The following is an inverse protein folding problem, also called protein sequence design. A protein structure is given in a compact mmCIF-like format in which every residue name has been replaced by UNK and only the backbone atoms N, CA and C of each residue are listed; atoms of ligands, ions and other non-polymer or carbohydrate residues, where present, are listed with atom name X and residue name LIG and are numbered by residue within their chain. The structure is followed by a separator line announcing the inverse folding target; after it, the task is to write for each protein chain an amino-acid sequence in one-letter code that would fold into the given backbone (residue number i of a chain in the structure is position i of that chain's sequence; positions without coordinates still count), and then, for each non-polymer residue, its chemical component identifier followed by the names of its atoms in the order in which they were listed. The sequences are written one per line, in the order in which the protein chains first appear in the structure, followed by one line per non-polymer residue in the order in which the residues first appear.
data_IF_277088253416
#
_entry.id   IF_277088253416
#
_cell.length_a   1.000
_cell.length_b   1.000
_cell.length_c   1.000
_cell.angle_alpha   90.00
_cell.angle_beta   90.00
_cell.angle_gamma   90.00
#
_symmetry.space_group_name_H-M   'P 1'
#
loop_
_entity.id
_entity.type
_entity.pdbx_description
1 polymer ?
#
# COMPACT_ATOMS: atom_id res chain seq x y z
N UNK A 1 -11.50 -13.73 -26.29
CA UNK A 1 -10.61 -13.16 -24.99
C UNK A 1 -11.78 -12.98 -24.35
N UNK A 2 -11.30 -13.77 -22.75
CA UNK A 2 -11.88 -13.65 -21.83
C UNK A 2 -13.01 -12.11 -21.34
N UNK A 3 -13.72 -11.76 -20.62
CA UNK A 3 -14.21 -10.38 -20.15
C UNK A 3 -13.44 -10.01 -19.14
N UNK A 4 -12.92 -9.17 -18.57
CA UNK A 4 -12.36 -8.96 -17.19
C UNK A 4 -12.46 -7.73 -16.54
N UNK A 5 -14.06 -7.25 -17.05
CA UNK A 5 -14.81 -5.97 -16.79
C UNK A 5 -14.91 -5.96 -15.12
N UNK A 6 -14.74 -5.59 -14.08
CA UNK A 6 -15.54 -5.85 -12.73
C UNK A 6 -15.33 -4.46 -11.88
N UNK A 7 -16.34 -4.48 -10.91
CA UNK A 7 -16.47 -3.59 -10.09
C UNK A 7 -14.82 -3.64 -9.14
N UNK A 8 -14.04 -2.35 -8.71
CA UNK A 8 -13.36 -1.84 -7.43
C UNK A 8 -13.80 -2.75 -6.15
N UNK A 9 -14.99 -3.48 -5.79
CA UNK A 9 -15.44 -4.41 -4.82
C UNK A 9 -15.04 -5.93 -5.25
N UNK A 10 -15.23 -6.40 -6.51
CA UNK A 10 -14.94 -7.70 -7.08
C UNK A 10 -13.41 -7.63 -7.21
N UNK A 11 -12.64 -6.85 -7.50
CA UNK A 11 -11.25 -6.67 -7.69
C UNK A 11 -11.02 -6.38 -6.19
N UNK A 12 -10.87 -6.54 -5.69
CA UNK A 12 -10.24 -6.32 -4.07
C UNK A 12 -10.53 -7.63 -3.63
N UNK A 13 -11.54 -8.31 -3.43
CA UNK A 13 -11.92 -9.72 -3.36
C UNK A 13 -10.65 -10.85 -3.58
N UNK A 14 -9.92 -10.52 -4.52
CA UNK A 14 -8.71 -10.74 -5.01
C UNK A 14 -7.44 -10.69 -4.15
N UNK A 15 -7.57 -10.00 -2.96
CA UNK A 15 -6.79 -9.28 -2.34
C UNK A 15 -7.11 -10.11 -0.91
N UNK A 16 -6.08 -11.43 -0.56
CA UNK A 16 -6.55 -11.68 0.92
C UNK A 16 -5.34 -11.23 1.95
N UNK A 17 -5.30 -11.53 3.25
CA UNK A 17 -4.78 -11.17 4.22
C UNK A 17 -3.08 -11.88 4.00
N UNK A 18 -2.30 -11.36 4.18
CA UNK A 18 -0.56 -11.82 4.27
C UNK A 18 -0.01 -11.64 2.74
N UNK A 19 -0.78 -11.49 1.66
CA UNK A 19 -0.55 -11.35 0.36
C UNK A 19 0.50 -10.09 0.17
N UNK A 20 1.16 -10.49 -0.52
CA UNK A 20 2.67 -9.46 -1.20
C UNK A 20 2.01 -8.73 -2.51
N UNK A 21 1.89 -7.44 -2.34
CA UNK A 21 1.23 -6.53 -3.32
C UNK A 21 2.01 -5.50 -3.80
N UNK A 22 2.29 -5.97 -5.18
CA UNK A 22 3.14 -4.17 -5.89
C UNK A 22 1.80 -3.04 -6.06
N UNK A 23 2.54 -2.02 -5.98
CA UNK A 23 1.82 -0.85 -5.36
C UNK A 23 1.97 0.12 -6.46
N UNK A 24 1.79 0.48 -7.75
CA UNK A 24 2.15 1.64 -8.68
C UNK A 24 1.01 3.42 -7.78
N UNK A 25 2.00 4.30 -8.09
CA UNK A 25 0.92 5.25 -8.30
C UNK A 25 2.39 6.15 -6.90
N UNK A 26 2.37 7.34 -6.87
CA UNK A 26 3.07 8.21 -6.12
C UNK A 26 1.81 9.05 -5.53
N UNK A 27 1.71 10.13 -6.05
CA UNK A 27 1.17 11.05 -5.40
C UNK A 27 -0.48 11.14 -6.66
N UNK A 28 -0.29 10.78 -7.83
CA UNK A 28 -0.95 10.65 -9.03
C UNK A 28 -1.54 9.61 -9.51
N UNK A 29 -3.30 9.45 -10.04
CA UNK A 29 -3.35 8.15 -10.13
C UNK A 29 -3.67 6.67 -9.51
N UNK A 30 -3.52 6.99 -8.32
CA UNK A 30 -3.60 6.68 -7.12
C UNK A 30 -5.22 5.51 -7.29
N UNK A 31 -4.78 3.79 -7.15
CA UNK A 31 -5.64 3.21 -7.65
C UNK A 31 -7.60 3.31 -6.04
N UNK A 32 -7.80 4.29 -5.75
CA UNK A 32 -8.46 4.56 -4.48
C UNK A 32 -9.74 3.91 -4.28
N UNK A 33 -10.48 3.76 -5.64
CA UNK A 33 -11.58 2.60 -5.71
C UNK A 33 -11.39 1.33 -5.15
N UNK A 34 -10.39 0.58 -5.18
CA UNK A 34 -9.99 -0.65 -5.14
C UNK A 34 -9.27 -0.40 -3.61
N UNK A 35 -8.42 0.11 -3.24
CA UNK A 35 -7.51 0.56 -1.71
C UNK A 35 -8.67 0.30 -0.92
N UNK A 36 -9.70 1.16 -1.40
CA UNK A 36 -10.51 1.48 -0.17
C UNK A 36 -11.70 0.12 -0.17
N UNK A 37 -12.20 -0.74 -0.98
CA UNK A 37 -12.19 -1.89 -1.02
C UNK A 37 -11.71 -2.73 -0.30
N UNK A 38 -10.39 -2.81 -0.05
CA UNK A 38 -9.32 -4.02 0.83
C UNK A 38 -9.01 -3.39 2.42
N UNK A 39 -9.35 -2.01 2.17
CA UNK A 39 -9.35 -1.31 3.82
C UNK A 39 -10.49 -1.80 4.20
N UNK A 40 -11.97 -1.80 3.43
CA UNK A 40 -13.54 -2.00 3.98
C UNK A 40 -13.31 -3.76 4.37
N UNK A 41 -12.68 -4.13 3.52
CA UNK A 41 -12.24 -6.17 3.89
C UNK A 41 -11.54 -5.99 5.22
N UNK A 42 -10.98 -5.31 5.86
CA UNK A 42 -10.15 -5.82 6.48
C UNK A 42 -9.39 -6.16 6.64
N UNK A 43 -8.25 -6.22 5.18
CA UNK A 43 -7.03 -6.92 4.79
C UNK A 43 -6.33 -6.66 5.90
N UNK A 44 -5.71 -7.23 6.10
CA UNK A 44 -4.47 -7.25 6.95
C UNK A 44 -2.85 -7.95 6.90
N UNK A 45 -1.80 -8.00 7.10
CA UNK A 45 -0.67 -8.76 7.09
C UNK A 45 0.48 -8.41 5.72
N UNK A 46 -0.14 -7.79 5.55
CA UNK A 46 0.27 -7.35 3.55
C UNK A 46 2.32 -6.83 3.39
N UNK A 47 2.32 -7.41 2.73
CA UNK A 47 3.40 -7.16 2.21
C UNK A 47 3.73 -6.07 0.91
N UNK A 48 4.06 -4.68 1.48
CA UNK A 48 4.16 -3.82 -0.09
C UNK A 48 5.53 -3.85 -0.70
N UNK A 49 5.17 -3.76 -2.19
CA UNK A 49 6.40 -3.33 -2.85
C UNK A 49 5.87 -2.09 -3.77
N UNK A 50 5.93 -0.84 -3.20
CA UNK A 50 6.39 0.72 -4.10
C UNK A 50 6.12 0.26 -5.48
N UNK A 51 6.13 0.75 -6.44
CA UNK A 51 6.45 0.86 -7.75
C UNK A 51 7.09 1.99 -8.33
N UNK A 52 8.87 2.21 -8.18
CA UNK A 52 9.48 3.38 -8.08
C UNK A 52 9.59 3.87 -6.85
N UNK A 53 8.49 4.30 -6.33
CA UNK A 53 8.58 5.13 -5.02
C UNK A 53 7.21 4.87 -4.30
N UNK A 54 7.15 4.83 -2.99
CA UNK A 54 6.12 4.87 -2.37
C UNK A 54 5.25 6.28 -2.15
N UNK A 55 4.15 6.33 -2.53
CA UNK A 55 2.98 7.83 -2.07
C UNK A 55 2.45 7.41 -1.31
N UNK A 56 0.82 8.30 -1.66
CA UNK A 56 0.15 8.62 -0.66
C UNK A 56 -0.76 7.09 -0.52
N UNK A 57 -1.18 6.36 -1.15
CA UNK A 57 -1.53 4.49 -1.05
C UNK A 57 -0.50 3.87 -0.31
N UNK A 58 0.89 3.76 -0.38
CA UNK A 58 1.18 3.41 0.21
C UNK A 58 1.28 3.56 2.09
N UNK A 59 1.38 5.05 2.36
CA UNK A 59 1.37 5.82 3.26
C UNK A 59 -0.19 5.50 4.05
N UNK A 60 -0.79 5.79 3.36
CA UNK A 60 -2.70 5.36 4.10
C UNK A 60 -2.79 3.60 4.60
N UNK A 61 -2.40 2.98 3.93
CA UNK A 61 -2.37 0.91 4.05
C UNK A 61 -1.64 1.15 5.22
N UNK A 62 -0.27 2.03 5.05
CA UNK A 62 0.48 2.02 6.57
C UNK A 62 -0.38 2.15 7.83
N UNK A 63 -1.05 3.58 7.56
CA UNK A 63 -2.07 3.84 8.35
C UNK A 63 -2.71 3.61 8.87
N UNK A 64 -3.39 2.54 7.96
CA UNK A 64 -4.86 1.79 8.32
C UNK A 64 -4.40 0.69 9.00
N UNK A 65 -3.20 0.31 9.24
CA UNK A 65 -2.54 -1.32 9.81
C UNK A 65 -2.57 -2.04 9.03
N UNK A 66 -3.09 -1.90 7.54
CA UNK A 66 -2.89 -3.31 6.67
C UNK A 66 -1.16 -3.79 6.04
N UNK A 67 -0.69 -3.11 6.33
CA UNK A 67 0.48 -3.61 6.38
C UNK A 67 1.64 -4.02 7.49
N UNK A 68 2.00 -5.30 7.18
CA UNK A 68 3.53 -5.73 8.43
C UNK A 68 4.50 -5.21 7.84
N UNK A 69 5.03 -5.84 6.42
CA UNK A 69 6.37 -5.67 5.82
C UNK A 69 6.14 -4.91 4.45
N UNK A 70 7.30 -4.11 4.60
CA UNK A 70 7.39 -3.34 3.63
C UNK A 70 9.12 -2.94 3.02
N UNK A 71 8.93 -3.41 1.62
CA UNK A 71 10.61 -3.49 0.72
C UNK A 71 10.30 -2.08 -0.37
N UNK A 72 11.22 -1.21 0.12
CA UNK A 72 10.75 0.09 -0.63
C UNK A 72 12.41 0.66 -0.84
N UNK A 73 12.42 1.51 -2.00
CA UNK A 73 13.94 2.52 -1.79
C UNK A 73 13.30 3.69 -0.92
N UNK A 74 11.43 4.20 -1.03
CA UNK A 74 11.89 5.55 -0.81
C UNK A 74 9.90 5.74 -0.27
N UNK A 75 9.23 6.41 0.86
CA UNK A 75 8.24 6.81 0.91
C UNK A 75 8.12 7.92 1.21
N UNK A 76 7.32 9.04 0.43
CA UNK A 76 7.31 10.34 0.38
C UNK A 76 5.96 11.13 -0.12
N UNK A 77 5.68 12.07 0.23
CA UNK A 77 4.23 12.77 -0.16
C UNK A 77 5.15 13.81 -1.59
N UNK A 78 6.08 13.50 -2.13
CA UNK A 78 6.10 14.94 -2.70
C UNK A 78 6.05 16.48 -2.37
N UNK A 79 5.97 17.48 -2.55
CA UNK A 79 5.31 18.37 -2.15
C UNK A 79 4.77 19.03 -0.87
N UNK A 80 4.07 17.75 -0.63
CA UNK A 80 3.24 17.68 1.11
C UNK A 80 4.15 17.10 2.01
N UNK A 81 5.77 16.33 1.63
CA UNK A 81 6.40 16.55 2.81
C UNK A 81 6.70 14.90 2.94
N UNK A 82 7.02 14.62 4.14
CA UNK A 82 7.45 13.03 4.73
C UNK A 82 6.19 12.25 4.72
N UNK A 83 6.23 11.03 4.35
CA UNK A 83 4.76 9.88 4.73
C UNK A 83 4.83 10.28 6.08
N UNK A 84 3.44 10.71 6.65
CA UNK A 84 3.61 10.57 8.51
C UNK A 84 3.49 8.86 8.84
N UNK A 85 2.34 8.24 8.63
CA UNK A 85 2.40 6.80 9.14
C UNK A 85 3.34 6.29 8.37
N UNK A 86 4.39 6.05 7.86
CA UNK A 86 5.24 5.09 7.40
C UNK A 86 6.46 5.89 8.07
N UNK A 87 6.74 6.89 8.45
CA UNK A 87 7.94 7.26 9.81
C UNK A 87 7.04 6.77 11.15
N UNK A 88 6.08 7.50 11.37
CA UNK A 88 5.69 7.20 12.79
C UNK A 88 5.60 5.57 13.13
N UNK A 89 5.35 4.46 11.72
CA UNK A 89 5.68 3.07 12.89
C UNK A 89 6.59 2.70 12.22
N UNK A 90 7.69 3.18 11.29
CA UNK A 90 9.04 2.92 11.00
C UNK A 90 9.92 2.73 12.05
N UNK A 91 10.10 4.17 12.67
CA UNK A 91 10.04 4.39 14.03
C UNK A 91 10.10 4.12 15.27
N UNK A 92 8.75 3.23 15.13
CA UNK A 92 8.10 2.54 16.48
C UNK A 92 8.65 1.31 16.27
N UNK A 93 9.11 0.67 14.98
CA UNK A 93 9.75 -0.50 15.20
C UNK A 93 8.07 -1.30 14.97
N UNK A 94 7.21 -1.05 14.04
CA UNK A 94 5.81 -1.88 13.66
C UNK A 94 5.88 -2.01 12.51
N UNK A 95 6.67 -2.16 11.63
CA UNK A 95 6.83 -2.33 10.35
C UNK A 95 8.43 -2.98 10.22
N UNK A 96 8.09 -4.54 9.40
CA UNK A 96 9.20 -5.03 9.39
C UNK A 96 9.95 -4.14 7.67
N UNK A 97 10.97 -3.76 7.55
CA UNK A 97 12.00 -2.87 6.87
C UNK A 97 12.78 -3.53 6.03
N UNK A 98 12.57 -3.49 4.54
CA UNK A 98 12.76 -4.46 3.94
C UNK A 98 13.74 -3.51 2.53
N UNK A 99 14.70 -3.00 3.29
CA UNK A 99 15.75 -1.86 2.61
C UNK A 99 16.82 -3.26 1.35
N UNK A 100 16.68 -3.05 0.48
CA UNK A 100 17.54 -3.72 -0.23
C UNK A 100 18.70 -2.81 -1.16
N UNK A 101 19.76 -2.97 -1.03
CA UNK A 101 20.87 -2.04 -1.74
C UNK A 101 21.09 -2.34 -2.87
#
# INVERSE_FOLDING_TARGET
MKDKLMTAAEAARMVEDGMHLGVGAGMAMNPMPVIREILRNGIRGLTLTPVLTGGYVTDLLIGAGAVETIQFPQIVLDEFGLAPHFRKWAEAGRLKLLETM
#
